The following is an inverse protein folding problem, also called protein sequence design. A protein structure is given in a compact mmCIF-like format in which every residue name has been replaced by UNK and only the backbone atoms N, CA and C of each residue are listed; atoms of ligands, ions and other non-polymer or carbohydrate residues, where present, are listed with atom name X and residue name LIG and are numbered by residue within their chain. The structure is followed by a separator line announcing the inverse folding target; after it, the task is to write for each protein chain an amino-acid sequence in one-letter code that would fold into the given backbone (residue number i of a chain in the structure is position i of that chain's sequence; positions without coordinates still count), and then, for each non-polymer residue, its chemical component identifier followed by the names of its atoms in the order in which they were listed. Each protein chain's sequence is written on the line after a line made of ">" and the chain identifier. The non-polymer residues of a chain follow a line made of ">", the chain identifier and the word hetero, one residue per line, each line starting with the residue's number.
data_IF_136455390184
#
_entry.id   IF_136455390184
#
_cell.length_a   1.000
_cell.length_b   1.000
_cell.length_c   1.000
_cell.angle_alpha   90.00
_cell.angle_beta   90.00
_cell.angle_gamma   90.00
#
_symmetry.space_group_name_H-M   'P 1'
#
loop_
_entity.id
_entity.type
_entity.pdbx_description
1 polymer ?
#
# COMPACT_ATOMS: atom_id res chain seq x y z
N UNK A 1 -41.70 45.53 -24.74
CA UNK A 1 -41.74 44.13 -25.21
C UNK A 1 -40.95 42.92 -24.50
N UNK A 2 -41.51 42.21 -23.32
CA UNK A 2 -41.20 41.66 -22.40
C UNK A 2 -41.00 39.84 -22.50
N UNK A 3 -40.29 39.64 -22.98
CA UNK A 3 -40.15 38.25 -22.89
C UNK A 3 -39.20 37.22 -21.76
N UNK A 4 -39.33 36.95 -20.57
CA UNK A 4 -38.62 35.72 -19.57
C UNK A 4 -39.20 34.91 -19.91
N UNK A 5 -38.21 33.59 -18.95
CA UNK A 5 -38.27 32.70 -18.69
C UNK A 5 -38.87 31.23 -18.76
N UNK A 6 -38.64 30.08 -19.54
CA UNK A 6 -39.03 28.73 -18.44
C UNK A 6 -38.23 27.89 -18.99
N UNK A 7 -38.17 27.50 -18.29
CA UNK A 7 -37.35 25.81 -18.00
C UNK A 7 -38.75 24.62 -18.49
N UNK A 8 -38.72 23.93 -18.65
CA UNK A 8 -39.65 22.15 -18.94
C UNK A 8 -38.76 21.12 -19.50
N UNK A 9 -38.92 20.25 -18.92
CA UNK A 9 -38.48 18.99 -19.24
C UNK A 9 -39.09 18.06 -20.59
N UNK A 10 -38.48 16.37 -20.60
CA UNK A 10 -38.60 15.91 -21.39
C UNK A 10 -39.66 14.51 -21.08
N UNK A 11 -40.88 14.35 -22.17
CA UNK A 11 -41.50 13.29 -21.48
C UNK A 11 -41.57 11.64 -21.68
N UNK A 12 -41.61 11.04 -20.78
CA UNK A 12 -42.04 9.80 -20.96
C UNK A 12 -42.59 9.20 -22.17
N UNK A 13 -41.79 8.07 -23.07
CA UNK A 13 -42.57 7.23 -24.00
C UNK A 13 -43.36 5.86 -23.67
N UNK A 14 -44.73 5.81 -23.67
CA UNK A 14 -45.72 4.89 -23.48
C UNK A 14 -45.25 3.98 -24.82
N UNK A 15 -45.25 2.72 -24.44
CA UNK A 15 -45.67 1.33 -25.17
C UNK A 15 -46.72 0.72 -24.41
N UNK A 16 -48.03 0.52 -24.59
CA UNK A 16 -48.77 -0.17 -24.47
C UNK A 16 -48.82 -1.51 -25.00
N UNK A 17 -48.88 -2.70 -23.97
CA UNK A 17 -49.70 -3.80 -24.53
C UNK A 17 -50.14 -4.77 -23.34
N UNK A 18 -51.23 -4.91 -24.09
CA UNK A 18 -52.38 -5.34 -22.95
C UNK A 18 -52.87 -6.65 -22.72
N UNK A 19 -53.56 -7.24 -21.90
CA UNK A 19 -54.24 -8.61 -22.11
C UNK A 19 -53.32 -10.08 -22.49
N UNK A 20 -53.88 -10.74 -21.48
CA UNK A 20 -55.26 -11.70 -21.01
C UNK A 20 -54.76 -12.19 -19.69
N UNK A 21 -55.17 -12.37 -18.54
CA UNK A 21 -55.84 -12.58 -17.62
C UNK A 21 -56.35 -13.62 -17.61
N UNK A 22 -55.77 -15.34 -17.12
CA UNK A 22 -56.80 -16.53 -16.92
C UNK A 22 -56.17 -17.27 -15.39
N UNK A 23 -57.40 -16.73 -14.56
CA UNK A 23 -57.68 -17.61 -13.20
C UNK A 23 -58.30 -18.97 -13.50
N UNK A 24 -58.09 -20.11 -13.22
CA UNK A 24 -58.81 -20.94 -13.47
C UNK A 24 -58.85 -21.75 -11.89
N UNK A 25 -59.71 -21.48 -11.20
CA UNK A 25 -60.49 -22.14 -10.31
C UNK A 25 -60.45 -23.41 -10.37
N UNK A 26 -60.49 -24.50 -9.30
CA UNK A 26 -61.00 -25.92 -9.67
C UNK A 26 -62.48 -25.97 -8.59
N UNK A 27 -63.66 -26.55 -8.81
CA UNK A 27 -64.51 -26.44 -8.36
C UNK A 27 -64.74 -27.99 -7.32
N UNK A 28 -65.40 -27.47 -5.99
CA UNK A 28 -65.66 -28.65 -5.07
C UNK A 28 -67.15 -29.27 -5.64
N UNK A 29 -67.63 -30.59 -4.89
CA UNK A 29 -68.26 -31.47 -5.16
C UNK A 29 -68.37 -32.68 -5.87
N UNK A 30 -68.34 -33.95 -5.84
CA UNK A 30 -69.15 -34.38 -4.94
C UNK A 30 -68.72 -35.76 -4.89
N UNK A 31 -69.53 -36.23 -3.73
CA UNK A 31 -69.23 -37.98 -3.75
C UNK A 31 -69.79 -39.08 -4.29
N UNK A 32 -68.77 -40.09 -4.21
CA UNK A 32 -69.62 -41.29 -4.86
C UNK A 32 -69.05 -42.84 -4.19
N UNK A 33 -69.78 -43.60 -3.63
CA UNK A 33 -69.69 -44.47 -2.81
C UNK A 33 -68.76 -45.73 -3.62
N UNK A 34 -68.19 -46.33 -2.82
CA UNK A 34 -67.68 -47.93 -3.31
C UNK A 34 -67.83 -49.13 -2.33
N UNK A 35 -68.13 -50.37 -1.66
CA UNK A 35 -68.64 -51.10 -1.06
C UNK A 35 -67.69 -51.26 -0.10
N UNK A 36 -67.56 -52.12 1.42
CA UNK A 36 -66.88 -52.69 2.11
C UNK A 36 -66.05 -53.58 2.00
N UNK A 37 -64.98 -53.83 2.57
CA UNK A 37 -64.14 -55.07 2.52
C UNK A 37 -63.41 -54.35 3.50
N UNK A 38 -62.92 -56.07 4.50
CA UNK A 38 -63.23 -55.94 5.73
C UNK A 38 -61.72 -55.71 6.93
N UNK A 39 -62.37 -54.98 7.58
CA UNK A 39 -61.42 -54.55 8.88
C UNK A 39 -59.97 -55.57 8.70
N UNK A 40 -58.92 -54.51 8.70
CA UNK A 40 -57.80 -55.16 9.54
C UNK A 40 -56.87 -54.22 10.52
N UNK A 41 -56.79 -54.79 11.59
CA UNK A 41 -56.39 -54.54 12.97
C UNK A 41 -55.13 -53.07 13.01
N UNK A 42 -55.24 -52.34 13.52
CA UNK A 42 -54.37 -51.03 13.42
C UNK A 42 -52.82 -51.22 13.90
N UNK A 43 -51.98 -51.43 13.13
CA UNK A 43 -50.52 -51.62 13.16
C UNK A 43 -49.79 -50.44 13.93
N UNK A 44 -48.92 -50.83 15.12
CA UNK A 44 -48.23 -48.83 15.53
C UNK A 44 -47.55 -48.32 14.54
N UNK A 45 -47.69 -47.15 14.38
CA UNK A 45 -46.89 -46.60 13.17
C UNK A 45 -45.25 -46.67 13.80
N UNK A 46 -44.51 -46.56 12.96
CA UNK A 46 -43.19 -46.30 13.83
C UNK A 46 -42.65 -45.41 14.27
N UNK A 47 -42.23 -44.94 15.67
CA UNK A 47 -41.59 -43.88 15.74
C UNK A 47 -40.24 -43.32 15.27
N UNK A 48 -40.86 -42.34 14.71
CA UNK A 48 -39.59 -41.41 14.22
C UNK A 48 -38.58 -41.24 14.65
N UNK A 49 -37.41 -42.06 14.13
CA UNK A 49 -35.58 -41.72 14.23
C UNK A 49 -35.31 -40.32 14.61
N UNK A 50 -34.80 -40.20 15.61
CA UNK A 50 -34.50 -38.80 15.67
C UNK A 50 -33.31 -38.50 14.64
N UNK A 51 -33.29 -37.42 13.57
CA UNK A 51 -31.94 -36.89 12.90
C UNK A 51 -31.12 -36.17 13.71
N UNK A 52 -29.62 -37.02 13.35
CA UNK A 52 -28.67 -35.73 14.38
C UNK A 52 -29.00 -34.97 13.68
N UNK A 53 -28.89 -33.76 14.78
CA UNK A 53 -28.96 -32.07 14.89
C UNK A 53 -27.36 -32.26 14.28
N UNK A 54 -27.75 -30.85 12.51
CA UNK A 54 -26.35 -30.83 12.15
C UNK A 54 -25.15 -30.14 13.42
N UNK A 55 -23.85 -29.98 13.09
CA UNK A 55 -23.38 -30.19 13.61
C UNK A 55 -22.86 -28.57 14.10
N UNK A 56 -22.69 -27.84 14.80
CA UNK A 56 -22.54 -25.87 14.77
C UNK A 56 -21.30 -25.78 13.81
N UNK A 57 -21.36 -24.98 12.77
CA UNK A 57 -20.60 -24.93 11.93
C UNK A 57 -19.57 -24.04 12.87
N UNK A 58 -18.07 -24.32 12.26
CA UNK A 58 -16.85 -23.91 12.66
C UNK A 58 -17.31 -22.43 12.58
N UNK A 59 -17.10 -22.25 13.92
CA UNK A 59 -16.90 -20.80 14.42
C UNK A 59 -15.52 -20.29 13.61
N UNK A 60 -15.63 -18.47 13.47
CA UNK A 60 -14.83 -17.96 12.76
C UNK A 60 -13.53 -18.04 13.35
N UNK A 61 -13.00 -18.73 12.01
CA UNK A 61 -11.08 -18.68 12.16
C UNK A 61 -11.02 -17.07 12.58
N UNK A 62 -10.67 -16.70 13.54
CA UNK A 62 -9.86 -15.55 13.62
C UNK A 62 -8.16 -15.83 13.66
N UNK A 63 -7.50 -15.18 13.02
CA UNK A 63 -6.06 -15.19 13.22
C UNK A 63 -5.32 -14.42 13.90
N UNK A 64 -4.30 -15.29 14.71
CA UNK A 64 -3.95 -14.51 15.84
C UNK A 64 -2.47 -13.70 14.98
N UNK A 65 -2.32 -12.48 14.76
CA UNK A 65 -1.58 -11.68 14.19
C UNK A 65 -0.26 -11.92 14.66
N UNK A 66 -0.43 -11.94 15.96
CA UNK A 66 1.25 -12.18 17.01
C UNK A 66 1.86 -13.33 16.29
N UNK A 67 1.26 -14.49 16.54
CA UNK A 67 1.88 -15.84 15.75
C UNK A 67 2.01 -15.99 14.33
N UNK A 68 1.46 -15.06 13.92
CA UNK A 68 1.69 -14.94 12.19
C UNK A 68 2.65 -14.57 12.19
N UNK A 69 3.25 -13.32 12.88
CA UNK A 69 4.02 -12.66 12.19
C UNK A 69 5.66 -13.25 13.26
N UNK A 70 5.37 -13.88 14.28
CA UNK A 70 6.21 -14.64 14.54
C UNK A 70 6.87 -15.67 14.43
N UNK A 71 6.25 -16.77 13.39
CA UNK A 71 6.09 -17.82 12.42
C UNK A 71 6.30 -17.75 10.75
N UNK A 72 6.04 -16.83 10.56
CA UNK A 72 5.80 -16.94 8.67
C UNK A 72 7.27 -16.55 8.69
N UNK A 73 8.36 -15.43 8.98
CA UNK A 73 9.04 -15.09 8.55
C UNK A 73 9.96 -14.40 9.53
N UNK A 74 11.34 -13.32 8.85
CA UNK A 74 11.97 -12.58 10.11
C UNK A 74 11.02 -10.85 10.15
N UNK A 75 10.69 -11.17 10.96
CA UNK A 75 9.48 -9.93 11.12
C UNK A 75 9.05 -9.32 12.71
N UNK A 76 10.43 -10.28 13.59
CA UNK A 76 10.75 -10.00 14.91
C UNK A 76 10.78 -8.53 14.90
N UNK A 77 11.76 -7.70 14.22
CA UNK A 77 12.09 -6.40 14.48
C UNK A 77 10.73 -5.20 14.66
N UNK A 78 10.09 -5.24 13.11
CA UNK A 78 8.58 -4.75 13.08
C UNK A 78 7.87 -5.52 14.40
N UNK A 79 7.35 -6.68 14.44
CA UNK A 79 6.61 -6.96 15.65
C UNK A 79 6.93 -6.26 16.80
N UNK A 80 8.40 -6.29 16.73
CA UNK A 80 8.81 -5.46 18.18
C UNK A 80 8.44 -3.92 18.49
N UNK A 81 8.11 -3.46 17.41
CA UNK A 81 8.09 -1.82 17.31
C UNK A 81 6.36 -1.78 17.66
N UNK A 82 5.42 -2.97 17.14
CA UNK A 82 4.13 -3.51 17.05
C UNK A 82 3.42 -3.36 18.62
N UNK A 83 4.55 -4.14 19.13
CA UNK A 83 4.25 -4.35 20.60
C UNK A 83 4.55 -3.31 21.56
N UNK A 84 5.74 -2.93 21.06
CA UNK A 84 6.20 -1.46 22.19
C UNK A 84 4.91 -0.42 22.37
N UNK A 85 4.71 -0.03 20.84
CA UNK A 85 3.87 0.77 20.86
C UNK A 85 2.10 0.65 20.56
N UNK A 86 1.97 -0.67 21.18
CA UNK A 86 0.50 -1.23 20.85
C UNK A 86 -0.04 -1.09 20.11
N UNK A 87 0.54 -0.98 18.53
CA UNK A 87 -0.45 -1.19 17.52
C UNK A 87 -0.52 -2.37 17.17
N UNK A 88 -0.25 -3.22 17.73
CA UNK A 88 -0.34 -5.13 17.59
C UNK A 88 -1.93 -5.14 17.94
N UNK A 89 -2.13 -4.73 19.13
CA UNK A 89 -4.15 -4.44 19.42
C UNK A 89 -5.34 -3.98 18.24
N UNK A 90 -4.55 -3.10 17.99
CA UNK A 90 -5.07 -2.33 16.97
C UNK A 90 -5.08 -2.86 15.47
N UNK A 91 -4.06 -3.81 15.20
CA UNK A 91 -4.19 -4.24 13.96
C UNK A 91 -5.10 -5.45 14.46
N UNK A 92 -5.33 -6.52 15.54
CA UNK A 92 -5.99 -7.63 15.91
C UNK A 92 -7.22 -6.93 16.14
N UNK A 93 -7.56 -5.68 16.35
CA UNK A 93 -9.19 -5.51 16.73
C UNK A 93 -9.67 -4.91 15.09
N UNK A 94 -8.81 -4.62 14.21
CA UNK A 94 -9.34 -4.25 12.73
C UNK A 94 -9.19 -5.80 12.16
N UNK A 95 -8.91 -6.67 12.09
CA UNK A 95 -9.14 -7.86 11.39
C UNK A 95 -10.11 -8.87 12.35
N UNK A 96 -10.51 -8.36 13.40
CA UNK A 96 -11.47 -9.26 14.11
C UNK A 96 -12.95 -8.63 14.10
N UNK A 97 -12.83 -7.12 14.60
CA UNK A 97 -14.06 -6.74 14.20
C UNK A 97 -14.37 -5.62 13.53
N UNK A 98 -13.45 -5.70 12.43
CA UNK A 98 -14.13 -4.80 11.02
C UNK A 98 -14.93 -5.57 9.81
N UNK A 99 -15.76 -5.26 9.34
CA UNK A 99 -16.15 -6.01 7.67
C UNK A 99 -15.37 -5.38 7.11
N UNK A 100 -14.20 -4.56 6.80
CA UNK A 100 -13.58 -4.00 5.36
C UNK A 100 -12.64 -4.64 5.60
N UNK A 101 -12.22 -5.22 6.98
CA UNK A 101 -10.94 -6.21 7.31
C UNK A 101 -9.72 -5.13 7.30
N UNK A 102 -8.32 -5.89 6.87
CA UNK A 102 -7.18 -4.94 7.25
C UNK A 102 -6.11 -5.60 6.14
N UNK A 103 -5.26 -4.63 5.40
CA UNK A 103 -3.66 -5.20 5.15
C UNK A 103 -2.45 -4.55 5.39
N UNK A 104 -1.68 -4.98 6.09
CA UNK A 104 -0.69 -5.02 6.22
C UNK A 104 0.64 -5.60 5.88
N UNK A 105 1.93 -4.38 5.29
CA UNK A 105 2.90 -4.34 4.67
C UNK A 105 3.86 -4.64 5.96
N UNK A 106 4.38 -6.10 5.85
CA UNK A 106 5.51 -6.16 6.67
C UNK A 106 6.96 -6.00 6.48
N UNK A 107 7.75 -5.46 6.50
CA UNK A 107 9.19 -4.78 6.36
C UNK A 107 9.94 -6.12 6.86
N UNK A 108 10.82 -6.97 6.04
CA UNK A 108 11.33 -7.90 6.87
C UNK A 108 12.80 -7.31 7.11
N UNK A 109 13.08 -7.84 8.82
CA UNK A 109 14.28 -7.63 9.59
C UNK A 109 15.70 -6.59 9.33
N UNK A 110 16.62 -7.49 7.68
CA UNK A 110 16.80 -7.01 6.59
C UNK A 110 16.62 -5.01 5.99
N UNK A 111 15.14 -4.94 6.32
CA UNK A 111 15.33 -3.60 5.51
C UNK A 111 14.97 -2.98 6.78
N UNK A 112 14.90 -2.80 8.70
CA UNK A 112 15.45 -2.12 8.99
C UNK A 112 17.42 -2.13 8.85
N UNK A 113 17.80 -3.28 8.79
CA UNK A 113 19.61 -2.99 8.69
C UNK A 113 19.90 -2.70 7.65
N UNK A 114 19.15 -2.56 6.32
CA UNK A 114 19.49 -1.54 5.63
C UNK A 114 18.93 0.03 5.48
N UNK A 115 18.25 0.57 6.35
CA UNK A 115 17.84 1.70 6.75
C UNK A 115 18.57 2.78 7.21
N UNK A 116 19.77 3.34 6.59
CA UNK A 116 21.11 4.05 6.55
C UNK A 116 20.72 5.57 7.46
N UNK A 117 19.63 5.99 6.82
CA UNK A 117 18.86 7.57 6.94
C UNK A 117 17.60 7.18 6.53
N UNK A 118 16.57 7.80 7.04
CA UNK A 118 16.53 8.22 8.31
C UNK A 118 16.58 7.51 9.55
N UNK A 119 16.96 7.59 10.38
CA UNK A 119 17.48 6.78 12.12
C UNK A 119 15.66 6.99 12.56
N UNK A 120 15.14 5.18 12.76
CA UNK A 120 13.83 5.09 13.18
C UNK A 120 14.25 5.59 14.77
N UNK A 121 15.67 5.33 15.32
CA UNK A 121 15.82 5.35 16.75
C UNK A 121 15.62 7.25 17.34
N UNK A 122 15.62 7.83 16.40
CA UNK A 122 15.19 9.45 16.83
C UNK A 122 13.88 9.87 16.90
N UNK A 123 13.12 8.92 16.30
CA UNK A 123 11.42 8.90 16.61
C UNK A 123 10.90 9.02 17.94
N UNK A 124 10.14 10.24 18.07
CA UNK A 124 9.02 9.61 19.38
C UNK A 124 8.33 8.59 19.60
N UNK A 125 7.72 8.18 20.66
CA UNK A 125 6.60 6.76 20.59
C UNK A 125 6.08 7.34 19.76
N UNK A 126 5.06 8.40 19.95
CA UNK A 126 3.98 8.72 18.89
C UNK A 126 4.03 8.62 17.23
N UNK A 127 5.31 9.22 17.21
CA UNK A 127 6.22 8.95 15.30
C UNK A 127 6.04 7.43 15.29
N UNK A 128 6.64 6.77 16.16
CA UNK A 128 7.04 5.37 15.85
C UNK A 128 5.11 4.31 16.05
N UNK A 129 4.44 4.90 16.64
CA UNK A 129 3.29 4.47 16.54
C UNK A 129 2.47 5.22 14.85
N UNK A 130 2.22 5.89 15.01
CA UNK A 130 1.70 6.88 13.54
C UNK A 130 2.97 5.85 12.26
N UNK A 131 4.29 5.60 12.30
CA UNK A 131 5.00 5.06 11.10
C UNK A 131 4.52 3.39 11.20
N UNK A 132 4.23 2.73 12.56
CA UNK A 132 3.84 1.26 12.53
C UNK A 132 2.16 1.81 11.90
N UNK A 133 1.40 2.62 11.91
CA UNK A 133 0.13 2.34 12.00
C UNK A 133 -0.04 2.66 9.64
N UNK A 134 1.05 3.36 9.61
CA UNK A 134 1.38 3.70 8.04
C UNK A 134 1.64 2.56 7.38
N UNK A 135 2.11 1.38 8.31
CA UNK A 135 2.69 0.30 7.27
C UNK A 135 0.77 -0.63 7.35
N UNK A 136 -0.17 -0.53 7.51
CA UNK A 136 -1.20 -0.73 7.21
C UNK A 136 -2.31 -0.18 6.56
N UNK A 137 -3.34 -0.56 5.77
CA UNK A 137 -4.56 -0.03 5.15
C UNK A 137 -5.88 -0.06 5.80
N UNK A 138 -6.88 0.21 6.32
CA UNK A 138 -8.20 0.23 6.53
C UNK A 138 -8.69 -0.78 5.95
N UNK A 139 -8.72 -1.23 4.58
CA UNK A 139 -9.32 -2.09 4.04
C UNK A 139 -8.64 -3.73 3.43
N UNK A 140 -9.20 -4.75 3.78
CA UNK A 140 -8.02 -5.76 2.58
C UNK A 140 -8.57 -5.56 1.44
N UNK A 141 -7.42 -5.80 0.86
CA UNK A 141 -6.79 -5.93 -0.45
C UNK A 141 -6.30 -7.40 -0.68
N UNK A 142 -6.54 -7.96 -1.92
CA UNK A 142 -5.68 -9.28 -2.52
C UNK A 142 -4.62 -8.40 -3.46
N UNK A 143 -3.74 -9.47 -4.05
CA UNK A 143 -2.79 -8.87 -4.55
C UNK A 143 -3.77 -8.39 -6.18
N UNK A 144 -4.25 -9.02 -6.46
CA UNK A 144 -5.49 -8.41 -7.80
C UNK A 144 -5.89 -6.84 -7.63
N UNK A 145 -6.38 -6.82 -6.60
CA UNK A 145 -7.32 -5.92 -6.50
C UNK A 145 -6.15 -4.47 -6.09
N UNK A 146 -4.89 -4.47 -6.45
CA UNK A 146 -3.98 -3.35 -6.11
C UNK A 146 -3.35 -2.79 -7.62
N UNK A 147 -4.33 -3.60 -8.98
CA UNK A 147 -4.49 -2.80 -10.40
C UNK A 147 -5.24 -1.77 -10.56
N UNK A 148 -6.45 -1.99 -9.16
CA UNK A 148 -7.49 -1.14 -9.13
C UNK A 148 -7.42 0.11 -8.14
N UNK A 149 -6.73 -0.46 -6.99
CA UNK A 149 -5.82 0.53 -6.24
C UNK A 149 -4.82 1.73 -6.49
N UNK A 150 -4.10 0.90 -7.93
CA UNK A 150 -2.73 1.95 -8.53
C UNK A 150 -3.90 2.92 -9.33
N UNK A 151 -5.41 3.29 -9.78
CA UNK A 151 -5.70 4.04 -10.28
C UNK A 151 -6.31 4.94 -9.49
N UNK A 152 -6.47 4.84 -8.15
CA UNK A 152 -6.75 5.50 -6.72
C UNK A 152 -6.33 6.22 -5.86
N UNK A 153 -4.43 5.95 -6.02
CA UNK A 153 -3.95 6.17 -5.44
C UNK A 153 -3.56 7.53 -5.57
N UNK A 154 -3.71 8.64 -4.35
CA UNK A 154 -2.85 8.26 -3.40
C UNK A 154 -3.75 7.57 -1.94
N UNK A 155 -3.54 6.45 -1.38
CA UNK A 155 -4.34 5.44 -0.33
C UNK A 155 -4.16 6.08 1.07
N UNK A 156 -4.85 6.44 1.69
CA UNK A 156 -4.86 6.38 3.24
C UNK A 156 -4.73 4.96 3.97
N UNK A 157 -3.66 5.44 4.76
CA UNK A 157 -3.40 4.18 5.92
C UNK A 157 -4.28 4.04 6.98
N UNK A 158 -4.00 3.05 7.95
CA UNK A 158 -4.41 3.09 9.29
C UNK A 158 -4.14 4.45 10.28
N UNK A 159 -2.88 5.36 9.90
CA UNK A 159 -2.80 6.24 10.22
C UNK A 159 -3.02 7.98 10.36
N UNK A 160 -4.13 7.73 8.95
CA UNK A 160 -4.79 8.62 8.69
C UNK A 160 -4.76 9.40 8.13
N UNK A 161 -5.27 10.48 7.36
CA UNK A 161 -5.18 10.92 6.58
C UNK A 161 -3.51 12.24 5.59
N UNK A 162 -2.93 12.11 6.29
CA UNK A 162 -1.64 12.66 6.16
C UNK A 162 -0.68 11.51 5.63
N UNK A 163 -1.42 10.24 6.02
CA UNK A 163 -0.34 9.03 5.77
C UNK A 163 -1.01 8.49 4.79
N UNK A 164 -0.47 8.57 3.47
CA UNK A 164 -0.88 8.25 2.09
C UNK A 164 0.22 7.32 1.55
N UNK A 165 -0.31 6.07 0.67
CA UNK A 165 0.50 5.01 0.09
C UNK A 165 0.40 5.48 -1.10
N UNK A 166 1.32 5.72 -2.56
CA UNK A 166 1.13 5.18 -3.68
C UNK A 166 1.07 4.37 -4.22
N UNK A 167 0.38 3.31 -5.05
CA UNK A 167 0.24 2.18 -5.50
C UNK A 167 0.72 1.84 -7.02
N UNK A 168 1.72 1.52 -7.55
CA UNK A 168 1.93 1.03 -9.17
C UNK A 168 1.39 -0.44 -9.27
N UNK A 169 1.05 -0.85 -10.36
CA UNK A 169 1.20 -2.57 -10.93
C UNK A 169 2.23 -2.11 -12.05
N UNK A 170 3.17 -3.14 -11.99
CA UNK A 170 4.19 -3.13 -13.12
C UNK A 170 4.61 -4.43 -13.51
N UNK A 171 3.76 -4.87 -14.57
CA UNK A 171 3.69 -6.66 -14.71
C UNK A 171 3.47 -7.20 -13.66
N UNK A 172 2.43 -7.20 -13.17
CA UNK A 172 1.63 -7.50 -12.10
C UNK A 172 2.78 -7.98 -10.34
N UNK A 173 3.66 -6.88 -10.19
CA UNK A 173 4.00 -6.54 -9.38
C UNK A 173 4.05 -5.14 -8.69
N UNK A 174 3.24 -5.56 -7.45
CA UNK A 174 2.57 -4.37 -6.66
C UNK A 174 4.22 -3.47 -5.98
N UNK A 175 4.23 -2.47 -6.61
CA UNK A 175 5.11 -1.38 -6.05
C UNK A 175 4.45 -0.53 -5.44
N UNK A 176 5.04 0.07 -4.40
CA UNK A 176 4.38 0.84 -2.72
C UNK A 176 5.33 2.18 -2.56
N UNK A 177 5.13 3.07 -2.88
CA UNK A 177 5.89 4.70 -2.76
C UNK A 177 5.01 4.84 -1.27
N UNK A 178 5.88 5.39 -0.64
CA UNK A 178 5.42 6.48 0.43
C UNK A 178 6.26 8.09 0.63
N UNK A 179 6.67 8.11 -0.82
CA UNK A 179 7.61 9.81 -1.20
C UNK A 179 8.44 9.38 -0.76
N UNK A 180 8.99 8.96 0.53
CA UNK A 180 10.46 8.66 1.51
C UNK A 180 10.72 7.68 0.86
N UNK A 181 10.47 6.11 0.67
CA UNK A 181 11.03 5.34 0.02
C UNK A 181 9.51 3.94 -0.95
N UNK A 182 10.51 3.51 -1.85
CA UNK A 182 10.14 2.96 -3.11
C UNK A 182 10.37 1.18 -2.50
N UNK A 183 8.96 0.86 -2.31
CA UNK A 183 9.56 -0.66 -2.36
C UNK A 183 8.30 -1.32 -3.11
N UNK A 184 8.68 -2.68 -3.01
CA UNK A 184 8.14 -3.68 -3.93
C UNK A 184 6.86 -4.82 -2.97
N UNK A 185 6.17 -5.33 -3.13
CA UNK A 185 5.99 -6.99 -2.53
C UNK A 185 7.07 -7.48 -2.79
N UNK A 186 7.45 -8.34 -1.79
CA UNK A 186 8.21 -9.34 -2.38
C UNK A 186 7.50 -10.55 -1.76
N UNK A 187 6.53 -11.01 -1.06
CA UNK A 187 6.07 -12.20 -0.92
C UNK A 187 4.39 -12.06 -0.20
N UNK A 188 3.82 -12.65 0.08
CA UNK A 188 2.27 -12.63 0.24
C UNK A 188 2.48 -13.84 1.70
N UNK A 189 2.24 -13.79 3.09
CA UNK A 189 2.46 -14.35 3.84
C UNK A 189 0.96 -14.85 4.28
N UNK A 190 -0.05 -14.09 3.80
CA UNK A 190 -1.34 -14.20 3.90
C UNK A 190 -2.24 -13.04 3.25
N UNK A 191 -3.28 -14.12 2.48
CA UNK A 191 -4.09 -13.00 1.49
C UNK A 191 -5.51 -13.99 1.95
N UNK A 192 -6.38 -13.61 2.83
CA UNK A 192 -7.27 -14.51 3.08
C UNK A 192 -8.49 -13.02 4.19
N UNK A 193 -9.30 -12.65 3.38
CA UNK A 193 -10.54 -12.07 3.81
C UNK A 193 -10.85 -12.54 5.43
N UNK A 194 -10.87 -11.12 6.59
CA UNK A 194 -10.67 -10.66 6.14
C UNK A 194 -9.21 -9.47 6.84
N UNK A 195 -7.82 -10.73 6.65
CA UNK A 195 -6.49 -10.56 6.59
C UNK A 195 -5.68 -10.55 5.53
N UNK A 196 -4.94 -9.38 5.05
CA UNK A 196 -3.45 -9.70 3.97
C UNK A 196 -2.40 -9.40 5.12
N UNK A 197 -1.17 -9.78 4.56
CA UNK A 197 0.05 -9.57 4.76
C UNK A 197 0.76 -10.05 4.02
N UNK A 198 1.67 -8.83 3.92
CA UNK A 198 2.49 -8.74 2.76
C UNK A 198 3.46 -8.31 2.92
N UNK A 199 5.04 -8.77 2.42
CA UNK A 199 6.17 -9.08 2.85
C UNK A 199 6.89 -7.54 2.25
N UNK A 200 7.53 -6.80 2.56
CA UNK A 200 8.40 -5.97 1.94
C UNK A 200 9.67 -5.59 1.95
N UNK A 201 10.39 -5.13 1.62
CA UNK A 201 11.82 -5.33 1.32
C UNK A 201 12.34 -3.84 1.80
N UNK A 202 11.67 -2.89 1.99
CA UNK A 202 12.10 -2.08 2.44
C UNK A 202 11.23 -1.02 3.31
N UNK A 203 11.28 -0.40 4.80
CA UNK A 203 10.69 0.22 5.36
C UNK A 203 9.85 1.45 4.94
N UNK A 204 8.43 1.58 5.08
CA UNK A 204 7.58 2.61 4.32
C UNK A 204 7.84 3.99 5.41
N UNK A 205 8.33 4.96 4.46
CA UNK A 205 8.74 5.91 5.19
C UNK A 205 7.28 7.14 5.24
N UNK A 206 7.02 7.86 6.32
CA UNK A 206 5.90 9.10 5.87
C UNK A 206 6.23 9.98 5.75
N UNK A 207 5.76 11.18 5.00
CA UNK A 207 6.59 12.18 4.51
C UNK A 207 6.08 13.49 5.67
N UNK A 208 5.18 13.12 6.06
CA UNK A 208 4.43 14.22 7.72
C UNK A 208 5.74 13.57 8.69
N UNK A 209 6.16 12.59 8.84
CA UNK A 209 7.57 12.07 10.30
C UNK A 209 8.59 13.11 9.58
N UNK A 210 8.90 12.46 8.12
CA UNK A 210 10.79 12.84 7.83
C UNK A 210 10.82 14.23 6.74
N UNK A 211 9.62 14.96 6.17
CA UNK A 211 9.55 16.01 6.05
C UNK A 211 9.60 15.31 4.70
N UNK A 212 10.02 16.61 3.48
CA UNK A 212 10.35 16.25 1.66
C UNK A 212 11.70 16.75 1.51
N UNK A 213 13.05 16.89 2.61
CA UNK A 213 13.80 16.86 2.03
C UNK A 213 14.70 15.54 2.32
N UNK A 214 14.65 14.68 1.25
CA UNK A 214 15.18 13.35 1.32
C UNK A 214 16.86 13.67 1.21
N UNK A 215 17.13 13.04 2.16
CA UNK A 215 18.53 13.03 1.98
C UNK A 215 19.73 12.48 0.65
N UNK A 216 20.43 13.25 0.01
CA UNK A 216 21.14 12.38 -1.14
C UNK A 216 21.77 10.27 -0.96
N UNK A 217 21.07 10.52 -1.28
CA UNK A 217 21.26 8.27 -0.76
C UNK A 217 23.26 8.54 -0.68
N UNK A 218 23.90 8.07 0.72
CA UNK A 218 24.95 8.04 0.38
C UNK A 218 25.86 7.20 -0.52
N UNK A 219 26.56 7.91 -1.31
CA UNK A 219 27.23 7.59 -2.41
C UNK A 219 27.79 6.27 -2.09
N UNK A 220 28.03 5.57 -3.05
CA UNK A 220 28.85 4.48 -3.19
C UNK A 220 30.06 4.46 -2.83
N UNK A 221 30.98 4.06 -1.37
CA UNK A 221 31.61 4.17 -0.50
C UNK A 221 33.06 4.22 -2.02
N UNK A 222 34.20 5.14 -2.14
CA UNK A 222 34.93 4.61 -3.05
C UNK A 222 35.99 3.59 -2.16
N UNK A 223 36.11 2.08 -3.36
CA UNK A 223 36.71 1.29 -2.82
C UNK A 223 38.29 1.84 -2.38
N UNK A 224 38.67 1.29 -1.50
CA UNK A 224 39.97 1.55 -0.22
C UNK A 224 40.85 1.08 -1.69
N UNK A 225 41.77 2.47 -2.45
CA UNK A 225 43.20 2.08 -2.89
C UNK A 225 43.96 1.79 -1.79
N UNK A 226 44.73 0.69 -1.85
CA UNK A 226 45.34 0.23 -1.18
C UNK A 226 46.80 0.66 -1.47
N UNK A 227 47.58 1.94 -0.82
CA UNK A 227 48.42 2.40 -0.85
C UNK A 227 49.74 1.69 0.11
N UNK A 228 50.25 1.15 -0.80
CA UNK A 228 51.40 0.06 -0.65
C UNK A 228 52.32 1.34 -0.20
N UNK A 229 53.21 1.07 1.06
CA UNK A 229 53.97 2.27 1.42
C UNK A 229 55.37 2.33 1.29
N UNK A 230 56.30 3.32 1.20
CA UNK A 230 57.74 3.46 0.52
C UNK A 230 59.06 2.46 1.19
N UNK A 231 60.01 1.56 0.19
CA UNK A 231 61.54 2.14 1.13
C UNK A 231 62.52 3.41 0.23
N UNK A 232 63.02 3.85 1.18
CA UNK A 232 63.99 4.66 1.20
C UNK A 232 65.47 4.26 0.32
N UNK A 233 66.06 5.18 -0.32
CA UNK A 233 67.48 4.99 -0.28
C UNK A 233 68.26 6.39 -0.83
N UNK A 234 69.20 7.00 0.25
CA UNK A 234 70.39 7.93 -0.11
C UNK A 234 70.69 8.43 -1.69
N UNK A 235 71.56 9.41 -1.79
CA UNK A 235 72.01 10.95 -1.46
C UNK A 235 72.66 10.90 -2.31
N UNK A 236 73.86 12.39 -2.56
CA UNK A 236 73.43 13.82 -2.14
C UNK A 236 73.72 14.69 -2.91
N UNK A 237 74.04 16.48 -2.59
CA UNK A 237 74.66 17.39 -3.05
C UNK A 237 73.37 18.49 -3.37
N UNK A 238 73.75 19.54 -2.86
CA UNK A 238 74.42 20.91 -2.34
C UNK A 238 74.22 22.28 -2.43
N UNK A 239 74.03 22.68 -0.83
CA UNK A 239 73.76 24.01 -0.97
C UNK A 239 73.13 25.32 -2.34
N UNK A 240 72.66 26.06 -1.76
CA UNK A 240 72.96 27.89 -1.67
C UNK A 240 71.33 28.60 -1.43
N UNK A 241 71.09 28.93 -0.22
CA UNK A 241 71.05 30.14 0.19
C UNK A 241 70.52 31.47 -0.45
N UNK A 242 69.17 32.18 0.24
CA UNK A 242 68.57 33.36 0.28
C UNK A 242 67.47 33.62 -0.31
N UNK A 243 66.14 33.84 0.48
CA UNK A 243 66.05 35.09 0.45
C UNK A 243 64.79 35.75 -0.26
N UNK A 244 63.39 36.01 0.37
CA UNK A 244 62.61 37.00 1.01
C UNK A 244 61.64 36.71 0.08
N UNK A 245 60.32 36.64 0.96
CA UNK A 245 58.89 37.14 0.31
C UNK A 245 58.90 38.82 0.11
N UNK A 246 58.63 39.32 -0.67
CA UNK A 246 56.74 39.85 -0.69
C UNK A 246 55.54 39.76 -1.96
N UNK A 247 54.47 39.82 -1.10
CA UNK A 247 53.27 40.58 -1.14
C UNK A 247 52.80 40.29 -3.41
N UNK A 248 51.67 40.39 -3.57
CA UNK A 248 50.87 40.72 -3.80
C UNK A 248 51.12 41.12 -5.50
N UNK A 249 49.80 41.13 -6.02
CA UNK A 249 49.22 41.03 -7.42
C UNK A 249 48.58 40.98 -8.39
N UNK A 250 47.47 40.59 -8.77
CA UNK A 250 47.21 39.99 -10.36
C UNK A 250 47.69 41.52 -11.03
N UNK A 251 47.69 41.78 -12.68
CA UNK A 251 46.49 41.39 -13.20
C UNK A 251 46.87 41.13 -14.81
N UNK A 252 46.03 40.83 -15.61
CA UNK A 252 45.99 39.91 -16.82
C UNK A 252 46.94 39.50 -17.83
N UNK A 253 47.22 39.05 -19.05
CA UNK A 253 46.09 39.57 -20.38
C UNK A 253 46.86 37.48 -20.77
N UNK A 254 45.80 37.52 -21.79
CA UNK A 254 45.19 36.74 -22.92
C UNK A 254 46.74 35.69 -23.53
N UNK A 255 46.66 34.48 -24.52
CA UNK A 255 45.27 34.31 -25.04
C UNK A 255 45.61 32.54 -25.47
N UNK A 256 45.15 31.33 -25.94
CA UNK A 256 44.88 31.04 -27.37
C UNK A 256 43.83 29.83 -27.11
N UNK A 257 42.63 30.31 -28.03
CA UNK A 257 41.70 29.26 -28.10
C UNK A 257 41.98 27.67 -28.65
N UNK A 258 41.19 26.56 -28.30
CA UNK A 258 40.54 25.63 -29.07
C UNK A 258 39.31 25.10 -28.81
N UNK A 259 38.23 25.26 -29.08
CA UNK A 259 37.07 24.73 -30.22
C UNK A 259 36.54 23.42 -29.25
N UNK A 260 35.31 22.87 -29.07
CA UNK A 260 34.23 22.93 -29.96
C UNK A 260 33.19 22.57 -29.42
N UNK A 261 32.00 23.10 -29.57
CA UNK A 261 30.65 22.36 -28.92
C UNK A 261 29.36 23.19 -28.93
N UNK A 262 28.72 23.94 -29.80
CA UNK A 262 27.53 24.24 -29.56
C UNK A 262 26.32 23.64 -29.93
N UNK A 263 25.37 23.78 -28.94
CA UNK A 263 23.74 23.18 -29.99
C UNK A 263 22.94 23.26 -28.72
N UNK A 264 21.64 24.29 -28.49
CA UNK A 264 21.29 25.16 -29.09
C UNK A 264 19.72 25.55 -28.52
N UNK A 265 19.88 26.09 -27.21
CA UNK A 265 18.25 27.30 -27.01
C UNK A 265 17.52 27.45 -27.05
N UNK A 266 16.43 27.57 -27.98
CA UNK A 266 15.15 28.06 -28.34
C UNK A 266 14.62 28.92 -27.34
N UNK A 267 14.22 29.85 -26.84
CA UNK A 267 13.38 30.92 -26.17
C UNK A 267 12.52 31.60 -27.20
N UNK A 268 11.41 31.96 -26.74
CA UNK A 268 10.43 33.04 -27.25
C UNK A 268 9.21 32.16 -27.82
N UNK A 269 8.30 33.09 -27.25
CA UNK A 269 7.56 34.51 -26.90
C UNK A 269 6.09 34.08 -25.67
N UNK A 270 6.58 34.84 -24.58
CA UNK A 270 4.98 35.78 -24.50
C UNK A 270 4.21 36.19 -25.04
N UNK A 271 2.94 35.94 -25.03
CA UNK A 271 1.93 37.34 -25.40
C UNK A 271 1.29 37.18 -24.27
N UNK A 272 1.14 38.56 -24.12
CA UNK A 272 0.46 39.34 -23.08
C UNK A 272 -1.04 39.92 -23.40
N UNK A 273 -2.06 40.09 -23.04
CA UNK A 273 -3.48 41.11 -23.25
C UNK A 273 -4.45 40.61 -24.02
N UNK A 274 -5.42 40.41 -23.99
CA UNK A 274 -6.76 40.88 -22.85
C UNK A 274 -8.16 40.48 -22.46
N UNK A 275 -8.34 40.98 -20.80
CA UNK A 275 -9.75 40.62 -20.69
C UNK A 275 -10.55 41.16 -21.85
N UNK A 276 -11.76 40.00 -21.57
CA UNK A 276 -13.46 40.47 -21.29
C UNK A 276 -13.99 39.02 -20.64
#
# INVERSE_FOLDING_TARGET
>A
MKLSCAVMEFPAAVVISAIIVVLVSPPSVNAQTSPPSPAAVPTPAPAAVPTPAPAPAPGPDHVNLTNLLTYAGPFHTFLGYLQSTKVISTFQDRADNSADGITIFVPKDSAFSSLKSPSLSNLTQDQLRSLCLFHALPHYYSLADFKNVSQMSPVATLAGGLYTLNFTDVSGTVHISSGWSDTTVSSSVRSTDPVAVYQVDKVLLPVAIFGTDIPPAAAPAPAPVTVTSPPAADSPSSVSDNGLAPTSTKPNSSCRVSGFGAWGALLLAAFIVVKS
#
